data_IF_219401978087
#
_entry.id   IF_219401978087
#
_cell.length_a   1.000
_cell.length_b   1.000
_cell.length_c   1.000
_cell.angle_alpha   90.00
_cell.angle_beta   90.00
_cell.angle_gamma   90.00
#
_symmetry.space_group_name_H-M   'P 1'
#
loop_
_entity.id
_entity.type
_entity.pdbx_description
1 polymer ?
#
# COMPACT_ATOMS: atom_id res chain seq x y z
N UNK A 1 -9.21 -9.14 -8.93
CA UNK A 1 -7.32 -9.83 -8.46
C UNK A 1 -7.68 -11.84 -8.88
N UNK A 2 -8.93 -12.68 -9.46
CA UNK A 2 -8.89 -13.87 -9.22
C UNK A 2 -7.89 -14.47 -10.17
N UNK A 3 -7.92 -13.45 -11.45
CA UNK A 3 -6.84 -13.76 -12.17
C UNK A 3 -5.45 -13.90 -12.24
N UNK A 4 -5.01 -12.72 -11.36
CA UNK A 4 -3.71 -12.24 -10.90
C UNK A 4 -3.25 -13.19 -9.57
N UNK A 5 -4.24 -14.35 -8.88
CA UNK A 5 -4.46 -15.33 -7.72
C UNK A 5 -4.33 -16.53 -8.54
N UNK A 6 -4.36 -16.05 -9.63
CA UNK A 6 -4.40 -17.84 -10.37
C UNK A 6 -2.87 -18.02 -11.23
N UNK A 7 -2.92 -16.49 -11.63
CA UNK A 7 -1.24 -16.72 -12.47
C UNK A 7 -0.13 -16.73 -12.26
N UNK A 8 0.16 -15.96 -10.44
CA UNK A 8 1.13 -15.61 -10.10
C UNK A 8 1.59 -16.59 -8.55
N UNK A 9 -0.08 -16.94 -8.34
CA UNK A 9 0.12 -18.23 -6.90
C UNK A 9 0.37 -17.21 -5.70
N UNK A 10 1.45 -18.30 -4.83
CA UNK A 10 1.76 -17.95 -3.79
C UNK A 10 3.30 -16.72 -3.67
N UNK A 11 3.48 -15.96 -4.83
CA UNK A 11 4.28 -15.02 -5.02
C UNK A 11 4.27 -13.74 -5.43
N UNK A 12 2.75 -13.65 -4.62
CA UNK A 12 1.44 -12.38 -4.32
C UNK A 12 1.24 -12.65 -2.97
N UNK A 13 1.29 -11.41 -2.59
CA UNK A 13 0.63 -11.44 -1.11
C UNK A 13 -0.74 -9.89 -1.14
N UNK A 14 -1.97 -10.35 -0.93
CA UNK A 14 -2.80 -9.40 -1.10
C UNK A 14 -3.38 -8.88 0.07
N UNK A 15 -2.40 -7.24 0.44
CA UNK A 15 -3.19 -7.11 1.85
C UNK A 15 -4.11 -6.14 1.80
N UNK A 16 -5.03 -5.69 2.74
CA UNK A 16 -5.02 -6.54 3.77
C UNK A 16 -5.41 -8.40 4.26
N UNK A 17 -6.16 -8.73 2.95
CA UNK A 17 -6.63 -9.96 2.82
C UNK A 17 -6.20 -11.34 2.83
N UNK A 18 -4.95 -11.30 2.52
CA UNK A 18 -4.28 -12.57 2.60
C UNK A 18 -3.11 -12.44 4.20
N UNK A 19 -3.76 -11.48 4.60
CA UNK A 19 -2.96 -10.90 6.44
C UNK A 19 -2.15 -9.93 6.43
N UNK A 20 -1.99 -9.24 7.62
CA UNK A 20 -1.44 -8.05 7.98
C UNK A 20 -0.27 -7.73 7.60
N UNK A 21 0.46 -8.79 8.47
CA UNK A 21 2.09 -9.43 8.36
C UNK A 21 2.35 -9.47 6.75
N UNK A 22 3.33 -9.18 6.14
CA UNK A 22 3.81 -9.22 4.91
C UNK A 22 4.87 -10.23 4.63
N UNK A 23 5.05 -11.34 4.20
CA UNK A 23 5.76 -12.45 4.42
C UNK A 23 7.15 -11.54 3.07
N UNK A 24 8.07 -12.27 3.99
CA UNK A 24 9.65 -11.66 2.67
C UNK A 24 9.56 -12.40 1.83
N UNK A 25 10.29 -12.11 0.70
CA UNK A 25 10.09 -12.58 -0.50
C UNK A 25 8.70 -13.04 -1.54
N UNK A 26 7.58 -12.34 -0.77
CA UNK A 26 6.30 -12.29 -1.73
C UNK A 26 6.40 -10.68 -2.44
N UNK A 27 5.53 -10.32 -3.41
CA UNK A 27 5.24 -9.00 -4.32
C UNK A 27 4.16 -8.60 -3.14
N UNK A 28 3.72 -7.67 -2.84
CA UNK A 28 2.23 -6.84 -2.33
C UNK A 28 1.86 -6.41 -3.42
N UNK A 29 0.29 -6.48 -3.08
CA UNK A 29 -0.93 -5.58 -3.52
C UNK A 29 -1.41 -4.90 -2.37
N UNK A 30 -1.68 -3.34 -2.38
CA UNK A 30 -2.39 -2.91 -1.92
C UNK A 30 -2.85 -1.93 -2.02
N UNK A 31 -4.18 -1.53 -1.56
CA UNK A 31 -4.47 -0.12 -2.34
C UNK A 31 -3.84 1.44 -1.32
N UNK A 32 -3.78 2.03 -2.43
CA UNK A 32 -3.39 3.57 -2.03
C UNK A 32 -4.12 4.89 -2.39
N UNK A 33 -4.36 5.56 -1.87
CA UNK A 33 -4.95 7.00 -2.37
C UNK A 33 -3.54 7.95 -2.40
N UNK A 34 -3.40 8.39 -3.57
CA UNK A 34 -2.49 9.16 -3.95
C UNK A 34 -2.17 10.63 -3.80
N UNK A 35 -3.50 10.96 -3.18
CA UNK A 35 -4.04 12.23 -2.90
C UNK A 35 -3.22 13.20 -1.92
N UNK A 36 -2.83 12.06 -0.71
CA UNK A 36 -2.01 11.82 0.65
C UNK A 36 -0.94 12.43 0.70
N UNK A 37 -0.07 12.27 -0.90
CA UNK A 37 1.13 12.58 -0.97
C UNK A 37 1.30 13.31 -2.03
N UNK A 38 -0.17 13.92 -2.46
CA UNK A 38 0.86 14.46 -4.02
C UNK A 38 0.93 15.70 -3.67
N UNK A 39 0.56 16.46 -2.39
CA UNK A 39 1.09 17.65 -2.14
C UNK A 39 2.18 18.27 -1.43
N UNK A 40 3.16 16.34 -1.25
CA UNK A 40 4.17 16.33 -0.49
C UNK A 40 5.24 16.60 -1.31
N UNK A 41 5.09 16.66 -2.91
CA UNK A 41 6.06 16.64 -3.88
C UNK A 41 6.04 17.64 -4.58
N UNK A 42 7.00 18.22 -4.91
CA UNK A 42 6.67 18.98 -6.67
C UNK A 42 5.74 18.37 -7.82
N UNK A 43 5.12 18.88 -8.43
CA UNK A 43 4.47 18.51 -9.40
C UNK A 43 5.43 18.89 -10.81
N UNK A 44 6.39 19.38 -10.94
CA UNK A 44 7.22 19.49 -11.87
C UNK A 44 7.18 19.26 -13.25
N UNK A 45 5.82 19.84 -13.61
CA UNK A 45 4.73 20.04 -15.23
C UNK A 45 4.32 18.48 -15.36
N UNK A 46 4.19 17.92 -14.62
CA UNK A 46 3.49 16.64 -14.58
C UNK A 46 2.34 16.77 -14.67
N UNK A 47 1.68 15.59 -15.00
CA UNK A 47 -0.04 15.77 -15.27
C UNK A 47 -0.42 15.14 -14.18
N UNK A 48 -2.12 14.64 -13.93
CA UNK A 48 -2.51 14.54 -12.61
C UNK A 48 -2.12 13.12 -12.71
N UNK A 49 -2.27 12.17 -13.43
CA UNK A 49 -2.05 10.76 -13.29
C UNK A 49 -0.55 10.27 -13.17
N UNK A 50 0.22 11.76 -13.87
CA UNK A 50 1.62 11.40 -13.70
C UNK A 50 2.08 11.80 -12.48
N UNK A 51 1.43 12.55 -11.62
CA UNK A 51 2.15 12.76 -10.45
C UNK A 51 1.78 11.80 -9.29
N UNK A 52 0.28 11.61 -9.34
CA UNK A 52 -0.16 10.29 -8.66
C UNK A 52 0.31 8.93 -8.24
N UNK A 53 1.43 8.75 -9.54
CA UNK A 53 2.07 7.46 -10.08
C UNK A 53 3.41 7.44 -9.23
N UNK A 54 4.36 9.03 -9.35
CA UNK A 54 5.07 9.35 -9.11
C UNK A 54 5.34 9.93 -7.45
N UNK A 55 4.32 10.22 -6.96
CA UNK A 55 4.06 10.79 -5.25
C UNK A 55 4.02 9.30 -4.57
N UNK A 56 3.35 8.32 -4.88
CA UNK A 56 3.17 7.07 -4.47
C UNK A 56 4.65 6.70 -4.37
N UNK A 57 5.22 6.36 -5.61
CA UNK A 57 6.36 5.75 -5.92
C UNK A 57 7.84 6.04 -4.81
N UNK A 58 7.64 7.37 -5.38
CA UNK A 58 8.44 7.86 -4.00
C UNK A 58 8.22 8.33 -2.93
N UNK A 59 6.99 8.25 -2.17
CA UNK A 59 7.03 8.01 -0.56
C UNK A 59 7.47 6.43 -0.57
N UNK A 60 6.92 5.38 -1.13
CA UNK A 60 7.08 4.18 -1.11
C UNK A 60 8.81 3.93 -0.84
N UNK A 61 9.48 4.60 -2.26
CA UNK A 61 11.19 4.58 -2.08
C UNK A 61 11.48 5.06 -0.55
N UNK A 62 10.61 6.23 -0.27
CA UNK A 62 11.50 7.14 1.11
C UNK A 62 11.13 6.19 2.33
N UNK A 63 9.94 5.62 2.43
CA UNK A 63 9.35 4.87 3.65
C UNK A 63 10.48 3.72 3.65
N UNK A 64 10.66 2.85 2.89
CA UNK A 64 11.86 1.84 2.78
C UNK A 64 13.00 2.32 2.98
N UNK A 65 13.60 3.25 2.81
CA UNK A 65 14.74 3.93 3.08
C UNK A 65 15.08 3.94 4.32
N UNK A 66 13.93 4.76 4.99
CA UNK A 66 13.84 4.99 5.99
C UNK A 66 13.69 3.96 7.04
N UNK A 67 13.05 3.03 6.82
CA UNK A 67 13.01 1.63 7.87
C UNK A 67 11.73 1.67 8.43
N UNK A 68 10.48 2.63 7.73
CA UNK A 68 9.03 2.76 8.42
C UNK A 68 7.99 1.81 7.03
N UNK A 69 8.44 1.79 6.46
CA UNK A 69 7.17 1.17 5.05
C UNK A 69 6.52 0.05 5.92
N UNK A 70 7.29 -1.38 6.64
CA UNK A 70 6.61 -2.29 7.36
C UNK A 70 5.44 -1.46 8.36
N UNK A 71 5.59 -0.51 9.36
CA UNK A 71 4.74 0.10 10.28
C UNK A 71 3.67 0.37 9.19
N UNK A 72 3.35 0.21 8.28
CA UNK A 72 2.19 1.28 7.38
C UNK A 72 1.39 0.21 7.14
N UNK A 73 1.87 -1.42 7.20
CA UNK A 73 1.48 -2.61 6.84
C UNK A 73 0.62 -3.10 8.40
N UNK A 74 0.63 -2.38 9.48
CA UNK A 74 0.39 -3.04 10.71
C UNK A 74 -0.02 -1.73 11.34
N UNK A 75 -1.08 -0.44 10.92
CA UNK A 75 -1.76 0.62 11.46
C UNK A 75 -2.49 0.43 12.61
N UNK A 76 -2.18 1.37 13.71
CA UNK A 76 -3.10 1.03 15.43
C UNK A 76 -3.98 1.09 14.85
N UNK A 77 -5.19 -0.03 14.59
CA UNK A 77 -6.33 -0.05 14.42
C UNK A 77 -6.93 -0.69 15.78
N UNK A 78 -8.06 -0.31 15.88
CA UNK A 78 -8.81 -1.21 16.97
C UNK A 78 -9.72 -2.49 16.65
N UNK A 79 -9.57 -3.32 17.39
CA UNK A 79 -10.12 -4.76 16.66
C UNK A 79 -11.78 -4.84 16.23
N UNK A 80 -12.34 -3.07 16.18
CA UNK A 80 -13.41 -3.18 15.50
C UNK A 80 -13.20 -2.83 13.77
N UNK A 81 -12.58 -1.53 14.01
CA UNK A 81 -12.00 -1.35 12.51
C UNK A 81 -11.10 -2.52 12.00
N UNK A 82 -10.34 -2.82 12.51
CA UNK A 82 -9.88 -4.26 11.77
C UNK A 82 -10.38 -5.58 11.35
N UNK A 83 -11.87 -5.63 12.06
CA UNK A 83 -12.83 -6.57 11.53
C UNK A 83 -13.53 -5.84 10.37
N UNK A 84 -13.53 -4.67 10.09
CA UNK A 84 -14.43 -3.91 9.13
C UNK A 84 -13.23 -4.11 7.74
N UNK A 85 -11.94 -3.55 8.34
CA UNK A 85 -10.79 -3.75 7.13
C UNK A 85 -10.62 -5.13 6.76
N UNK A 86 -10.61 -6.02 7.27
CA UNK A 86 -10.61 -7.33 6.82
C UNK A 86 -11.63 -7.68 5.77
N UNK A 87 -12.46 -7.13 5.65
CA UNK A 87 -13.95 -6.96 5.01
C UNK A 87 -13.89 -6.14 3.93
N UNK A 88 -13.11 -4.97 3.93
CA UNK A 88 -13.27 -4.03 2.45
C UNK A 88 -12.09 -3.50 2.47
N UNK A 89 -10.86 -4.07 3.26
CA UNK A 89 -9.88 -3.86 2.86
C UNK A 89 -8.96 -2.09 3.57
N UNK A 90 -7.34 -2.01 3.20
CA UNK A 90 -7.02 -0.78 4.26
C UNK A 90 -6.27 -0.27 2.89
N UNK A 91 -5.71 1.41 3.29
CA UNK A 91 -5.40 2.31 2.54
C UNK A 91 -4.12 2.40 3.00
N UNK A 92 -2.94 1.72 2.11
CA UNK A 92 -1.72 1.96 2.85
C UNK A 92 -1.12 3.45 2.70
N UNK A 93 -0.59 3.93 3.77
CA UNK A 93 -0.29 4.94 4.27
C UNK A 93 -1.14 5.87 4.88
N UNK A 94 -2.66 5.16 5.89
CA UNK A 94 -3.26 5.50 6.73
C UNK A 94 -3.05 4.76 7.96
N UNK A 95 -2.74 5.90 8.83
CA UNK A 95 -2.98 5.41 10.39
C UNK A 95 -3.40 6.11 11.02
#
# INVERSE_FOLDING_TARGET
MRRIRREVGNSVHFWPFDGWEVPEGKSVVAEVYPSIFSKRYPRSGRTADQQDAYCVARWLSEAEQRGILSRYFDPPLTDEERSIADLEGWILGIV
#
